data_IF_584703086735
#
_entry.id   IF_584703086735
#
_cell.length_a   1.000
_cell.length_b   1.000
_cell.length_c   1.000
_cell.angle_alpha   90.00
_cell.angle_beta   90.00
_cell.angle_gamma   90.00
#
_symmetry.space_group_name_H-M   'P 1'
#
loop_
_entity.id
_entity.type
_entity.pdbx_description
1 polymer ?
#
# COMPACT_ATOMS: atom_id res chain seq x y z
N UNK A 1 -5.76 7.44 4.43
CA UNK A 1 -6.24 6.18 3.05
C UNK A 1 -6.00 5.26 3.17
N UNK A 2 -5.02 4.43 3.98
CA UNK A 2 -4.44 3.18 4.46
C UNK A 2 -6.10 2.33 4.87
N UNK A 3 -6.58 3.39 5.97
CA UNK A 3 -7.66 2.97 6.99
C UNK A 3 -9.08 2.76 6.29
N UNK A 4 -9.45 3.39 5.19
CA UNK A 4 -10.03 3.23 3.73
C UNK A 4 -9.84 1.91 3.60
N UNK A 5 -8.34 1.85 2.66
CA UNK A 5 -8.32 0.33 2.35
C UNK A 5 -8.52 -0.70 3.18
N UNK A 6 -8.17 -0.64 4.46
CA UNK A 6 -8.16 -1.47 5.41
C UNK A 6 -9.54 -1.88 5.76
N UNK A 7 -10.79 -1.20 5.29
CA UNK A 7 -11.94 -0.96 5.64
C UNK A 7 -12.54 -1.49 4.59
N UNK A 8 -12.68 -1.00 3.70
CA UNK A 8 -12.74 -1.41 2.06
C UNK A 8 -12.82 -3.28 2.15
N UNK A 9 -11.32 -3.87 2.69
CA UNK A 9 -11.08 -5.19 2.20
C UNK A 9 -12.01 -5.93 3.51
N UNK A 10 -12.34 -5.23 4.45
CA UNK A 10 -13.17 -5.67 6.09
C UNK A 10 -14.72 -5.96 5.38
N UNK A 11 -15.03 -5.00 4.91
CA UNK A 11 -16.53 -4.31 4.73
C UNK A 11 -16.72 -5.53 3.58
N UNK A 12 -16.03 -5.81 2.61
CA UNK A 12 -16.32 -6.63 1.74
C UNK A 12 -15.88 -7.70 1.70
N UNK A 13 -15.24 -8.18 2.86
CA UNK A 13 -14.94 -9.58 2.48
C UNK A 13 -13.82 -10.32 1.52
N UNK A 14 -12.99 -9.22 0.84
CA UNK A 14 -12.51 -9.19 -0.38
C UNK A 14 -11.81 -7.88 -0.70
N UNK A 15 -10.93 -8.28 -2.08
CA UNK A 15 -10.50 -7.02 -2.59
C UNK A 15 -11.70 -6.90 -3.30
N UNK A 16 -12.35 -5.57 -3.26
CA UNK A 16 -13.10 -4.65 -4.02
C UNK A 16 -12.64 -3.32 -4.52
N UNK A 17 -12.46 -3.08 -6.13
CA UNK A 17 -11.33 -1.80 -6.34
C UNK A 17 -12.61 -0.59 -6.31
N UNK A 18 -13.60 -1.32 -6.48
CA UNK A 18 -14.68 0.14 -6.39
C UNK A 18 -14.64 0.73 -5.16
N UNK A 19 -15.13 -0.28 -4.22
CA UNK A 19 -15.38 -0.13 -2.75
C UNK A 19 -14.13 0.94 -2.39
N UNK A 20 -13.17 0.51 -2.76
CA UNK A 20 -12.00 0.75 -2.36
C UNK A 20 -11.67 2.17 -3.13
N UNK A 21 -11.96 2.72 -3.89
CA UNK A 21 -12.26 4.19 -4.64
C UNK A 21 -13.35 4.75 -3.83
N UNK A 22 -14.48 4.48 -3.54
CA UNK A 22 -15.71 4.67 -2.93
C UNK A 22 -15.46 5.34 -1.46
N UNK A 23 -14.79 4.79 -0.64
CA UNK A 23 -13.70 5.19 0.55
C UNK A 23 -12.85 6.06 0.25
N UNK A 24 -11.87 6.08 -0.74
CA UNK A 24 -11.11 7.12 -0.64
C UNK A 24 -11.58 8.60 -1.31
N UNK A 25 -12.94 8.29 -2.56
CA UNK A 25 -14.00 9.63 -2.40
C UNK A 25 -14.56 10.18 -0.96
N UNK A 26 -14.74 9.17 -0.55
CA UNK A 26 -15.52 9.54 1.43
C UNK A 26 -14.52 10.29 2.08
N UNK A 27 -13.45 10.15 1.74
CA UNK A 27 -12.22 10.43 2.72
C UNK A 27 -12.38 11.67 1.93
N UNK A 28 -12.06 12.36 0.90
CA UNK A 28 -11.91 13.23 -0.43
C UNK A 28 -12.75 14.31 0.13
N UNK A 29 -14.20 13.86 0.17
CA UNK A 29 -15.36 14.75 0.48
C UNK A 29 -15.93 14.79 1.88
N UNK A 30 -15.53 14.25 2.18
CA UNK A 30 -16.38 14.27 3.78
C UNK A 30 -15.02 13.81 5.26
N UNK A 31 -14.19 13.37 4.73
CA UNK A 31 -13.54 13.65 5.21
C UNK A 31 -13.48 12.36 6.57
N UNK A 32 -13.74 11.18 5.76
CA UNK A 32 -13.85 9.59 6.37
C UNK A 32 -12.53 9.52 6.79
N UNK A 33 -12.14 8.83 8.02
CA UNK A 33 -11.18 8.28 8.40
C UNK A 33 -10.20 8.98 8.58
N UNK A 34 -10.54 10.33 8.27
CA UNK A 34 -9.28 11.62 8.76
C UNK A 34 -8.94 11.82 10.06
N UNK A 35 -8.01 11.96 10.57
CA UNK A 35 -7.48 12.64 11.72
C UNK A 35 -8.31 13.89 12.19
N UNK A 36 -7.92 14.80 11.15
CA UNK A 36 -8.31 16.13 11.24
C UNK A 36 -10.26 16.22 11.15
N UNK A 37 -10.77 15.60 10.99
CA UNK A 37 -12.36 15.16 10.78
C UNK A 37 -12.08 15.67 8.75
N UNK A 38 -11.47 16.16 8.59
CA UNK A 38 -11.59 16.88 6.94
C UNK A 38 -10.52 16.20 5.97
N UNK A 39 -10.63 16.29 5.11
CA UNK A 39 -9.57 15.80 3.62
C UNK A 39 -8.07 16.92 4.04
N UNK A 40 -7.13 16.28 4.03
CA UNK A 40 -6.11 17.33 4.10
C UNK A 40 -4.77 15.91 3.62
N UNK A 41 -3.85 17.14 2.93
CA UNK A 41 -2.82 16.36 2.46
C UNK A 41 -3.32 15.57 0.95
N UNK A 42 -4.24 15.52 0.31
CA UNK A 42 -4.30 14.83 -0.99
C UNK A 42 -3.61 15.81 -2.09
N UNK A 43 -2.44 14.30 -2.28
CA UNK A 43 -2.02 14.57 -3.58
C UNK A 43 -2.38 14.67 -5.21
N UNK A 44 -1.84 15.31 -5.92
CA UNK A 44 -2.88 15.59 -7.13
C UNK A 44 -2.90 14.58 -7.89
N UNK A 45 -2.12 13.07 -7.72
CA UNK A 45 -2.39 12.31 -8.66
C UNK A 45 -3.95 11.44 -8.08
N UNK A 46 -3.39 11.34 -6.63
CA UNK A 46 -5.00 10.83 -6.14
C UNK A 46 -6.23 11.37 -6.46
N UNK A 47 -6.40 13.12 -6.15
CA UNK A 47 -7.38 13.63 -6.65
C UNK A 47 -7.87 14.06 -7.65
N UNK A 48 -6.87 13.83 -9.00
CA UNK A 48 -7.15 13.43 -10.35
C UNK A 48 -8.03 12.07 -10.51
N UNK A 49 -7.21 11.17 -9.84
CA UNK A 49 -7.92 9.84 -10.02
C UNK A 49 -9.29 9.67 -9.44
N UNK A 50 -9.97 10.35 -8.37
CA UNK A 50 -10.83 10.37 -7.80
C UNK A 50 -11.98 11.30 -8.73
N UNK A 51 -12.04 12.44 -9.02
CA UNK A 51 -12.59 13.01 -9.55
C UNK A 51 -12.90 12.65 -10.71
N UNK A 52 -11.96 11.61 -11.66
CA UNK A 52 -11.93 10.67 -12.94
C UNK A 52 -12.65 9.85 -11.80
N UNK A 53 -12.79 9.05 -11.12
CA UNK A 53 -13.78 8.15 -10.42
C UNK A 53 -15.02 8.77 -10.15
N UNK A 54 -15.49 9.92 -9.62
CA UNK A 54 -16.68 10.41 -9.62
C UNK A 54 -17.67 10.62 -11.36
N UNK A 55 -16.64 11.10 -12.09
CA UNK A 55 -17.00 11.11 -13.43
C UNK A 55 -17.49 9.97 -14.09
N UNK A 56 -16.72 8.97 -13.83
CA UNK A 56 -17.81 7.89 -14.78
C UNK A 56 -18.43 6.75 -13.15
N UNK A 57 -18.70 7.51 -12.18
CA UNK A 57 -19.87 6.86 -11.62
C UNK A 57 -21.13 7.71 -12.08
N UNK A 58 -21.08 8.70 -12.98
CA UNK A 58 -22.04 9.43 -13.26
C UNK A 58 -22.23 8.98 -14.78
N UNK A 59 -21.22 8.60 -15.34
CA UNK A 59 -21.48 7.96 -17.00
C UNK A 59 -22.38 6.29 -17.14
N UNK A 60 -21.61 5.74 -15.72
CA UNK A 60 -21.91 4.69 -15.73
C UNK A 60 -23.51 4.52 -14.37
N UNK A 61 -23.57 5.38 -14.24
CA UNK A 61 -24.75 5.16 -13.25
C UNK A 61 -26.09 5.57 -14.46
N UNK A 62 -25.88 6.46 -15.40
CA UNK A 62 -26.70 6.85 -16.40
C UNK A 62 -26.97 5.88 -17.00
N UNK A 63 -25.86 5.28 -18.55
CA UNK A 63 -25.87 3.83 -19.02
C UNK A 63 -26.77 3.07 -18.32
N UNK A 64 -26.70 2.22 -16.69
CA UNK A 64 -27.18 1.36 -15.95
C UNK A 64 -28.53 2.03 -15.75
N UNK A 65 -29.07 2.80 -15.78
CA UNK A 65 -30.14 3.53 -15.13
C UNK A 65 -30.39 3.57 -13.17
N UNK A 66 -28.71 3.54 -12.57
CA UNK A 66 -28.95 3.64 -11.19
C UNK A 66 -29.20 5.15 -10.64
N UNK A 67 -29.52 4.92 -10.02
CA UNK A 67 -30.27 6.30 -8.93
C UNK A 67 -28.96 6.58 -8.40
N UNK A 68 -28.20 7.65 -8.58
CA UNK A 68 -27.30 8.53 -8.26
C UNK A 68 -26.60 8.41 -6.39
N UNK A 69 -27.74 8.55 -6.01
CA UNK A 69 -27.47 8.11 -4.47
C UNK A 69 -27.19 6.60 -4.28
N UNK A 70 -27.49 5.95 -4.73
CA UNK A 70 -26.98 4.67 -4.37
C UNK A 70 -25.95 4.08 -5.19
N UNK A 71 -25.21 4.86 -6.06
CA UNK A 71 -23.91 4.85 -6.66
C UNK A 71 -22.79 4.23 -6.13
N UNK A 72 -22.87 4.32 -4.45
CA UNK A 72 -21.62 4.41 -3.91
C UNK A 72 -21.74 2.61 -3.20
N UNK A 73 -23.11 2.54 -2.94
CA UNK A 73 -23.65 1.33 -2.25
C UNK A 73 -23.82 0.16 -3.37
N UNK A 74 -23.27 0.49 -4.80
CA UNK A 74 -23.24 -0.63 -5.49
C UNK A 74 -22.60 -2.43 -4.97
N UNK A 75 -23.18 -3.29 -4.86
CA UNK A 75 -22.43 -4.69 -4.66
C UNK A 75 -22.83 -5.75 -5.39
N UNK A 76 -23.35 -5.59 -6.34
CA UNK A 76 -23.67 -6.50 -7.70
C UNK A 76 -22.29 -6.52 -8.14
N UNK A 77 -21.31 -7.69 -8.03
CA UNK A 77 -20.00 -7.95 -9.01
C UNK A 77 -20.09 -8.51 -10.22
N UNK A 78 -21.50 -8.41 -10.78
CA UNK A 78 -20.95 -8.42 -12.81
C UNK A 78 -21.56 -7.42 -12.97
N UNK A 79 -22.30 -6.36 -11.99
CA UNK A 79 -22.34 -4.97 -12.65
C UNK A 79 -20.83 -4.25 -12.49
N UNK A 80 -20.63 -4.62 -11.33
CA UNK A 80 -18.94 -3.66 -10.97
C UNK A 80 -18.13 -4.63 -11.62
N UNK A 81 -18.09 -5.54 -12.33
CA UNK A 81 -16.62 -5.93 -13.28
C UNK A 81 -16.96 -5.27 -14.17
N UNK A 82 -18.09 -4.48 -15.08
CA UNK A 82 -17.76 -3.68 -16.00
C UNK A 82 -17.33 -2.40 -15.88
N UNK A 83 -17.08 -1.56 -14.51
CA UNK A 83 -16.65 -0.62 -14.42
C UNK A 83 -15.06 0.21 -14.68
N UNK A 84 -14.92 0.49 -15.21
CA UNK A 84 -14.08 1.33 -15.61
C UNK A 84 -12.63 1.53 -14.21
N UNK A 85 -12.20 0.53 -13.56
CA UNK A 85 -11.59 1.01 -12.25
C UNK A 85 -10.38 1.80 -11.92
N UNK A 86 -9.67 2.12 -13.52
CA UNK A 86 -8.44 2.26 -13.72
C UNK A 86 -8.56 4.22 -14.14
N UNK A 87 -8.51 5.06 -12.98
CA UNK A 87 -9.07 6.38 -12.75
C UNK A 87 -8.10 7.22 -13.18
N UNK A 88 -6.76 6.40 -13.29
CA UNK A 88 -5.33 7.57 -13.28
C UNK A 88 -4.82 7.49 -14.58
N UNK A 89 -3.80 8.46 -15.02
CA UNK A 89 -3.38 8.73 -15.81
C UNK A 89 -2.65 8.13 -15.97
N UNK A 90 -1.51 7.32 -17.07
CA UNK A 90 -0.44 5.97 -17.40
C UNK A 90 1.07 6.75 -17.00
N UNK A 91 1.03 7.91 -16.36
CA UNK A 91 2.19 8.60 -16.03
C UNK A 91 2.64 9.08 -14.40
N UNK A 92 1.33 8.83 -13.83
CA UNK A 92 1.21 9.02 -12.74
C UNK A 92 1.93 8.29 -11.55
N UNK A 93 3.28 8.75 -11.11
CA UNK A 93 4.19 7.75 -10.35
C UNK A 93 4.47 8.28 -9.04
N UNK A 94 3.81 8.68 -8.90
CA UNK A 94 3.79 9.30 -7.08
C UNK A 94 3.20 8.26 -6.07
N UNK A 95 4.43 8.52 -5.09
CA UNK A 95 4.55 7.66 -3.83
C UNK A 95 3.79 7.16 -3.09
N UNK A 96 2.33 7.73 -3.23
CA UNK A 96 0.91 7.91 -2.08
C UNK A 96 0.47 6.29 -2.31
N UNK A 97 0.76 5.46 -2.96
CA UNK A 97 0.40 4.15 -3.11
C UNK A 97 1.14 3.53 -2.55
N UNK A 98 2.20 3.77 -1.91
CA UNK A 98 3.03 3.15 -1.07
C UNK A 98 2.70 3.21 0.61
N UNK A 99 2.34 4.40 0.92
CA UNK A 99 2.11 4.93 2.26
C UNK A 99 0.72 4.78 2.62
N UNK A 100 -0.17 3.39 1.98
CA UNK A 100 -1.62 2.96 2.13
C UNK A 100 -1.66 1.40 1.98
N UNK A 101 -0.01 0.82 1.71
CA UNK A 101 -0.50 -0.34 1.01
C UNK A 101 -0.99 -1.87 1.91
N UNK A 102 -0.03 -1.91 3.42
CA UNK A 102 0.14 -2.54 3.91
C UNK A 102 -1.31 -3.70 4.64
N UNK A 103 -2.35 -3.35 4.34
CA UNK A 103 -3.90 -4.30 4.87
C UNK A 103 -4.02 -4.90 3.50
N UNK A 104 -3.33 -4.90 2.54
CA UNK A 104 -3.57 -6.03 1.06
C UNK A 104 -2.56 -7.30 1.55
N UNK A 105 -1.55 -7.04 1.51
CA UNK A 105 -0.50 -7.82 1.50
C UNK A 105 -1.05 -8.61 3.43
N UNK A 106 -1.29 -7.91 4.01
CA UNK A 106 -1.25 -8.69 5.56
C UNK A 106 -3.05 -9.48 5.72
N UNK A 107 -3.82 -9.18 4.73
CA UNK A 107 -4.76 -9.87 4.55
C UNK A 107 -4.64 -10.92 3.87
N UNK A 108 -4.37 -11.14 2.74
CA UNK A 108 -3.64 -11.86 1.74
C UNK A 108 -2.95 -12.82 1.87
N UNK A 109 -1.65 -12.68 2.50
CA UNK A 109 -0.62 -13.08 2.73
C UNK A 109 -0.61 -14.66 2.50
N UNK A 110 -1.06 -15.71 2.68
CA UNK A 110 -1.77 -17.12 2.54
C UNK A 110 -1.70 -17.30 1.30
N UNK A 111 -1.87 -16.43 0.17
CA UNK A 111 -2.10 -16.19 -1.10
C UNK A 111 -0.63 -15.36 -2.06
N UNK A 112 0.59 -16.01 -1.67
CA UNK A 112 1.21 -14.87 -2.08
C UNK A 112 1.03 -14.26 -3.61
N UNK A 113 0.62 -15.11 -4.80
CA UNK A 113 0.20 -14.51 -5.92
C UNK A 113 -0.92 -13.60 -5.80
N UNK A 114 -1.92 -14.16 -5.38
CA UNK A 114 -3.23 -13.26 -4.94
C UNK A 114 -2.72 -12.06 -4.33
N UNK A 115 -2.27 -12.03 -3.01
CA UNK A 115 -1.70 -10.81 -2.14
C UNK A 115 -0.82 -9.61 -3.47
N UNK A 116 0.62 -10.07 -4.20
CA UNK A 116 1.28 -9.16 -5.01
C UNK A 116 0.44 -9.07 -5.89
N UNK A 117 -0.95 -9.60 -6.49
CA UNK A 117 -1.39 -8.92 -7.82
C UNK A 117 -2.48 -8.00 -7.18
N UNK A 118 -3.11 -8.09 -5.84
CA UNK A 118 -3.77 -7.05 -5.43
C UNK A 118 -3.45 -5.69 -4.89
N UNK A 119 -1.88 -6.20 -4.42
CA UNK A 119 -1.02 -5.27 -4.51
C UNK A 119 -0.69 -4.33 -5.31
N UNK A 120 -0.61 -4.45 -6.10
CA UNK A 120 -0.26 -3.56 -8.16
C UNK A 120 -1.92 -2.99 -8.33
N UNK A 121 -2.84 -3.65 -8.42
CA UNK A 121 -4.00 -3.02 -8.34
C UNK A 121 -4.81 -1.90 -7.73
N UNK A 122 -4.49 -2.03 -6.17
CA UNK A 122 -5.02 -1.00 -5.02
C UNK A 122 -3.79 0.08 -6.00
N UNK A 123 -2.68 0.06 -5.89
CA UNK A 123 -2.21 1.03 -6.33
C UNK A 123 -2.26 2.18 -8.22
N UNK A 124 -2.46 1.18 -8.39
CA UNK A 124 -3.27 1.37 -10.26
C UNK A 124 -4.09 2.45 -10.19
N UNK A 125 -5.10 1.83 -9.35
CA UNK A 125 -6.55 3.10 -9.33
C UNK A 125 -6.67 4.46 -9.20
N UNK A 126 -5.21 4.38 -8.79
CA UNK A 126 -4.85 6.50 -8.46
C UNK A 126 -4.04 6.68 -9.16
N UNK A 127 -3.09 5.48 -9.75
CA UNK A 127 -1.80 6.01 -9.98
C UNK A 127 -0.91 4.69 -10.89
N UNK A 128 -1.58 5.13 -11.96
CA UNK A 128 -1.71 4.43 -13.57
C UNK A 128 -0.30 4.11 -14.31
N UNK A 129 0.91 4.36 -13.57
CA UNK A 129 2.13 4.44 -14.06
C UNK A 129 2.86 3.08 -13.58
N UNK A 130 3.53 2.33 -14.50
CA UNK A 130 3.68 0.66 -14.57
C UNK A 130 4.70 0.91 -13.01
N UNK A 131 5.43 1.69 -12.54
CA UNK A 131 6.62 2.09 -11.78
C UNK A 131 5.54 1.62 -10.15
N UNK A 132 4.50 2.58 -10.18
CA UNK A 132 3.96 2.15 -9.07
C UNK A 132 3.02 1.46 -8.97
N UNK A 133 2.58 0.34 -9.76
CA UNK A 133 1.77 -0.98 -9.69
C UNK A 133 3.13 -1.74 -9.54
N UNK A 134 4.42 -1.86 -9.66
CA UNK A 134 4.77 -2.67 -9.60
C UNK A 134 6.00 -2.41 -8.45
N UNK A 135 5.75 -0.90 -7.89
CA UNK A 135 6.67 -0.83 -6.30
C UNK A 135 5.78 -1.24 -5.50
N UNK A 136 3.88 -1.29 -5.88
CA UNK A 136 3.34 -1.89 -4.55
C UNK A 136 3.40 -3.78 -4.72
N UNK A 137 3.81 -4.16 -5.99
CA UNK A 137 3.60 -5.13 -5.91
C UNK A 137 4.85 -5.91 -5.27
N UNK A 138 6.55 -5.09 -5.58
CA UNK A 138 7.59 -5.57 -5.20
C UNK A 138 7.45 -5.56 -3.18
N UNK A 139 6.78 -4.38 -3.22
CA UNK A 139 6.83 -4.31 -1.29
C UNK A 139 5.71 -5.02 -0.54
N UNK A 140 4.72 -5.44 -1.65
CA UNK A 140 3.63 -6.30 -0.88
C UNK A 140 4.34 -7.98 -0.65
N UNK A 141 4.85 -8.31 -1.62
CA UNK A 141 5.80 -9.02 -1.76
C UNK A 141 7.19 -9.46 -0.48
N UNK A 142 7.74 -8.06 -0.16
CA UNK A 142 8.56 -8.55 0.68
C UNK A 142 7.32 -8.73 1.99
N UNK A 143 6.30 -7.58 2.54
CA UNK A 143 5.38 -7.96 3.65
C UNK A 143 4.61 -9.26 3.69
N UNK A 144 4.61 -10.23 2.53
CA UNK A 144 3.89 -11.54 2.41
C UNK A 144 4.96 -12.28 2.80
N UNK A 145 6.23 -12.39 2.29
CA UNK A 145 7.20 -13.11 3.02
C UNK A 145 7.84 -13.08 4.41
N UNK A 146 7.55 -12.02 5.07
CA UNK A 146 7.13 -11.54 6.49
C UNK A 146 6.51 -12.54 7.11
N UNK A 147 5.09 -11.85 6.92
CA UNK A 147 3.77 -12.72 7.15
C UNK A 147 3.44 -14.40 7.19
N UNK A 148 4.62 -15.03 6.33
CA UNK A 148 4.66 -16.59 6.06
C UNK A 148 6.14 -17.15 6.67
N UNK A 149 6.84 -15.84 6.80
CA UNK A 149 7.99 -16.33 7.78
C UNK A 149 8.74 -15.25 8.47
N UNK A 150 8.15 -15.46 9.77
CA UNK A 150 8.26 -14.39 11.52
C UNK A 150 9.73 -14.21 11.73
N UNK A 151 10.53 -15.21 11.60
CA UNK A 151 11.67 -15.70 11.66
C UNK A 151 12.88 -15.10 9.96
N UNK A 152 12.60 -14.97 9.08
CA UNK A 152 12.94 -14.52 8.13
C UNK A 152 14.18 -13.40 8.54
N UNK A 153 15.53 -13.89 7.65
CA UNK A 153 16.51 -13.28 7.96
C UNK A 153 16.28 -12.12 7.47
N UNK A 154 16.79 -10.42 7.72
CA UNK A 154 16.50 -9.59 6.96
C UNK A 154 17.49 -9.46 5.71
N UNK A 155 18.80 -10.05 5.78
CA UNK A 155 19.77 -9.87 4.74
C UNK A 155 19.07 -10.70 3.55
N UNK A 156 18.84 -11.82 3.91
CA UNK A 156 17.98 -13.44 2.90
C UNK A 156 16.83 -12.52 2.53
N UNK A 157 15.84 -11.89 3.49
CA UNK A 157 14.62 -11.35 2.88
C UNK A 157 14.97 -9.94 1.93
N UNK A 158 16.10 -9.23 1.91
CA UNK A 158 16.55 -8.17 0.93
C UNK A 158 17.61 -8.33 -0.07
N UNK A 159 17.66 -9.59 -0.23
CA UNK A 159 19.03 -10.42 -1.33
C UNK A 159 18.36 -10.88 -2.59
N UNK A 160 19.29 -10.62 -3.25
CA UNK A 160 18.50 -10.51 -4.99
C UNK A 160 17.94 -12.08 -5.27
N UNK A 161 18.66 -12.79 -4.84
CA UNK A 161 18.28 -14.13 -4.56
C UNK A 161 17.24 -15.01 -4.29
N UNK A 162 16.53 -13.96 -3.18
CA UNK A 162 14.75 -14.03 -2.82
C UNK A 162 14.48 -13.35 -3.85
N UNK A 163 14.57 -12.09 -4.56
CA UNK A 163 13.48 -11.91 -5.08
C UNK A 163 13.90 -12.66 -6.43
N UNK A 164 15.24 -13.06 -7.50
CA UNK A 164 15.25 -13.88 -8.37
C UNK A 164 14.62 -15.18 -8.43
N UNK A 165 14.07 -15.62 -7.02
CA UNK A 165 13.89 -17.12 -6.45
C UNK A 165 11.97 -17.21 -6.35
N UNK A 166 11.51 -17.07 -4.86
CA UNK A 166 10.31 -17.32 -4.54
C UNK A 166 9.48 -15.61 -4.72
N UNK A 167 10.19 -14.83 -4.79
CA UNK A 167 9.42 -13.42 -5.40
C UNK A 167 8.86 -13.97 -6.54
N UNK A 168 10.10 -13.61 -7.57
CA UNK A 168 9.57 -13.82 -9.21
C UNK A 168 8.20 -14.80 -9.30
N UNK A 169 8.28 -15.98 -8.25
CA UNK A 169 7.06 -16.71 -8.80
C UNK A 169 5.57 -16.07 -8.19
N UNK A 170 6.13 -15.16 -7.41
CA UNK A 170 4.13 -14.69 -6.63
C UNK A 170 3.90 -13.19 -7.66
N UNK A 171 5.18 -13.24 -8.48
CA UNK A 171 5.27 -12.07 -9.19
C UNK A 171 4.54 -12.64 -10.64
N UNK A 172 3.83 -14.42 -10.92
CA UNK A 172 3.80 -15.16 -11.96
C UNK A 172 4.96 -14.58 -13.77
N UNK A 173 6.38 -14.49 -13.30
CA UNK A 173 7.05 -14.30 -14.20
C UNK A 173 6.91 -13.04 -14.95
N UNK A 174 5.86 -12.11 -14.47
CA UNK A 174 5.86 -10.90 -15.57
C UNK A 174 6.93 -9.80 -14.70
N UNK A 175 7.74 -9.44 -15.47
CA UNK A 175 8.71 -8.39 -14.92
C UNK A 175 8.41 -7.49 -14.61
N UNK A 176 8.85 -7.18 -13.32
CA UNK A 176 9.16 -5.41 -12.90
C UNK A 176 9.38 -4.60 -13.60
N UNK A 177 8.91 -3.47 -14.03
CA UNK A 177 9.53 -1.67 -14.44
C UNK A 177 11.33 -2.25 -14.26
N UNK A 178 12.26 -1.76 -15.01
CA UNK A 178 13.55 -1.55 -15.03
C UNK A 178 14.16 -0.95 -13.27
N UNK A 179 13.70 0.43 -12.94
CA UNK A 179 13.80 0.83 -11.85
C UNK A 179 13.56 0.18 -10.75
N UNK A 180 12.13 -0.28 -10.45
CA UNK A 180 11.89 -1.26 -9.67
C UNK A 180 13.07 -2.77 -9.12
N UNK A 181 13.12 -3.25 -10.47
CA UNK A 181 13.89 -3.97 -10.41
C UNK A 181 15.28 -4.04 -10.04
N UNK A 182 15.89 -2.60 -10.51
CA UNK A 182 17.31 -2.40 -9.54
C UNK A 182 17.43 -2.19 -7.95
N UNK A 183 16.16 -1.37 -7.49
CA UNK A 183 15.85 -1.74 -6.35
C UNK A 183 15.56 -2.72 -5.63
N UNK A 184 15.09 -4.01 -6.12
CA UNK A 184 14.76 -5.31 -6.21
C UNK A 184 16.27 -6.17 -5.92
N UNK A 185 16.87 -5.79 -6.77
CA UNK A 185 18.56 -6.23 -6.98
C UNK A 185 19.78 -5.40 -5.95
N UNK A 186 18.62 -4.72 -4.89
CA UNK A 186 19.54 -3.98 -3.31
C UNK A 186 20.03 -2.59 -4.21
N UNK A 187 19.50 -1.65 -4.72
CA UNK A 187 20.08 -0.70 -5.16
C UNK A 187 20.36 0.71 -3.92
N UNK A 188 19.30 0.39 -2.96
CA UNK A 188 19.32 1.20 -1.50
C UNK A 188 20.36 0.76 -0.47
N UNK A 189 21.34 -0.38 -0.82
CA UNK A 189 22.18 -0.84 0.04
C UNK A 189 23.24 -0.07 -0.04
N UNK A 190 23.19 1.65 0.40
CA UNK A 190 24.01 2.41 0.15
C UNK A 190 24.24 2.86 1.70
N UNK A 191 25.72 2.88 2.02
CA UNK A 191 26.43 3.20 3.68
C UNK A 191 25.75 4.53 4.23
N UNK A 192 26.14 5.30 2.72
CA UNK A 192 25.96 6.66 3.28
C UNK A 192 24.97 7.84 3.44
N UNK A 193 23.75 6.90 3.17
CA UNK A 193 22.36 7.33 2.77
C UNK A 193 22.25 8.59 1.68
N UNK A 194 21.77 9.38 2.35
CA UNK A 194 21.89 10.70 1.59
C UNK A 194 22.66 11.26 0.66
N UNK A 195 24.15 11.07 1.07
CA UNK A 195 25.06 11.47 1.04
C UNK A 195 25.83 10.54 -0.64
N UNK A 196 25.16 9.25 -0.32
CA UNK A 196 25.31 8.40 -1.65
C UNK A 196 23.85 8.69 -2.46
N UNK A 197 23.28 9.52 -2.35
CA UNK A 197 22.24 9.63 -3.27
C UNK A 197 20.67 9.07 -2.78
N UNK A 198 20.84 8.45 -1.86
CA UNK A 198 19.13 8.50 -1.51
C UNK A 198 18.47 9.27 -1.11
N UNK A 199 17.29 9.36 -1.98
CA UNK A 199 16.57 10.64 -1.45
C UNK A 199 14.87 10.14 -1.26
N UNK A 200 14.63 10.50 -0.21
CA UNK A 200 12.81 10.42 -0.07
C UNK A 200 11.85 10.87 -0.76
N UNK A 201 11.99 11.57 -2.06
CA UNK A 201 10.81 12.60 -2.56
C UNK A 201 9.61 11.61 -3.01
N UNK A 202 8.89 12.62 -3.19
CA UNK A 202 7.46 12.59 -4.29
C UNK A 202 7.06 11.36 -5.15
N UNK A 203 8.33 10.89 -6.08
CA UNK A 203 8.49 10.36 -7.20
C UNK A 203 8.34 8.43 -5.68
N UNK A 204 7.73 7.65 -6.78
CA UNK A 204 7.77 6.33 -5.99
C UNK A 204 8.61 5.59 -5.73
N UNK A 205 9.59 5.41 -7.19
CA UNK A 205 11.19 5.04 -7.34
C UNK A 205 11.83 4.91 -6.09
N UNK A 206 11.96 6.53 -5.44
CA UNK A 206 12.59 7.32 -4.42
C UNK A 206 12.35 7.44 -2.97
N UNK A 207 10.69 7.34 -2.72
CA UNK A 207 10.70 7.07 -1.88
C UNK A 207 11.03 5.65 -0.97
N UNK A 208 10.49 4.21 -2.51
CA UNK A 208 10.59 3.13 -2.07
C UNK A 208 12.42 2.68 -1.86
N UNK A 209 13.25 3.49 -2.63
CA UNK A 209 14.60 3.23 -2.47
C UNK A 209 14.69 3.91 -0.91
N UNK A 210 14.00 4.86 -0.31
CA UNK A 210 14.64 5.57 0.39
C UNK A 210 14.48 4.55 1.92
N UNK A 211 12.79 4.33 1.92
CA UNK A 211 12.50 3.04 2.77
C UNK A 211 12.95 1.87 3.09
N UNK A 212 13.73 1.03 2.17
CA UNK A 212 14.36 0.02 2.12
C UNK A 212 15.73 0.44 2.60
N UNK A 213 16.18 1.39 1.99
CA UNK A 213 17.17 2.01 2.78
C UNK A 213 17.39 1.89 4.16
N UNK A 214 16.56 3.00 4.85
CA UNK A 214 16.61 3.06 6.63
C UNK A 214 16.27 1.71 6.69
N UNK A 215 15.30 0.79 6.32
CA UNK A 215 14.90 -0.55 6.77
C UNK A 215 16.34 -1.78 6.61
N UNK A 216 17.41 -1.69 5.41
CA UNK A 216 18.40 -2.43 5.67
C UNK A 216 19.48 -2.05 6.48
N UNK A 217 19.65 -0.17 6.61
CA UNK A 217 20.95 0.01 7.42
C UNK A 217 20.99 -0.13 8.80
N UNK A 218 19.74 -0.37 9.25
CA UNK A 218 19.59 0.24 10.76
C UNK A 218 19.01 -1.97 11.60
N UNK A 219 19.09 -2.02 12.87
CA UNK A 219 18.88 -2.79 13.40
C UNK A 219 17.56 -3.11 14.57
N UNK A 220 17.17 -2.14 14.60
CA UNK A 220 15.45 -1.39 15.51
C UNK A 220 15.02 -0.65 14.69
N UNK A 221 13.54 -0.76 15.02
CA UNK A 221 12.21 -0.14 14.48
C UNK A 221 12.58 1.59 14.47
N UNK A 222 13.24 1.67 16.36
CA UNK A 222 13.52 3.02 16.29
C UNK A 222 14.39 3.74 15.55
N UNK A 223 15.66 3.34 15.18
CA UNK A 223 16.60 3.46 14.85
C UNK A 223 16.44 3.79 13.03
N UNK A 224 15.68 3.16 12.47
CA UNK A 224 15.35 3.16 10.93
C UNK A 224 13.90 4.05 10.55
N UNK A 225 12.78 4.14 11.66
CA UNK A 225 12.23 5.29 11.59
C UNK A 225 12.77 6.96 11.82
N UNK A 226 13.93 6.95 12.70
CA UNK A 226 14.82 7.93 12.99
C UNK A 226 15.37 8.21 11.66
N UNK A 227 16.03 6.81 11.21
CA UNK A 227 16.85 7.64 10.01
C UNK A 227 15.87 7.56 8.71
N UNK A 228 14.83 7.35 8.80
CA UNK A 228 13.67 7.41 7.57
C UNK A 228 13.39 9.22 7.69
N UNK A 229 12.94 9.43 8.36
CA UNK A 229 12.54 10.83 8.83
C UNK A 229 14.01 11.73 9.06
N UNK A 230 14.79 11.53 8.95
CA UNK A 230 15.93 11.99 9.16
C UNK A 230 16.84 12.30 8.27
N UNK A 231 16.29 11.83 6.94
CA UNK A 231 16.86 11.58 5.52
C UNK A 231 16.22 12.99 4.55
N UNK A 232 15.36 13.25 5.49
CA UNK A 232 14.40 14.98 4.74
C UNK A 232 13.50 14.76 3.94
N UNK A 233 13.49 15.53 2.80
CA UNK A 233 12.46 15.58 1.50
C UNK A 233 11.29 14.90 2.01
N UNK A 234 10.36 13.93 1.48
CA UNK A 234 8.92 13.66 1.61
C UNK A 234 9.17 12.89 3.01
N UNK A 235 9.40 13.06 4.65
CA UNK A 235 9.85 12.75 5.42
C UNK A 235 8.37 11.54 6.34
N UNK A 236 7.23 12.37 5.74
CA UNK A 236 6.52 11.67 6.44
C UNK A 236 5.82 10.03 5.49
N UNK A 237 5.66 10.27 3.90
CA UNK A 237 6.16 9.12 2.93
C UNK A 237 6.81 8.47 3.28
N UNK A 238 8.09 8.30 3.53
CA UNK A 238 9.03 7.81 3.74
C UNK A 238 9.37 6.98 4.74
N UNK A 239 9.25 7.58 6.09
CA UNK A 239 8.52 6.95 7.23
C UNK A 239 7.32 5.89 7.41
N UNK A 240 6.14 6.54 6.73
CA UNK A 240 5.05 5.74 6.50
C UNK A 240 5.61 4.35 5.70
N UNK A 241 6.36 4.24 4.75
CA UNK A 241 6.78 3.14 3.93
C UNK A 241 6.79 2.02 4.78
N UNK A 242 8.73 2.86 5.53
CA UNK A 242 9.37 2.22 6.23
C UNK A 242 8.44 1.75 7.62
N UNK A 243 7.63 2.19 8.19
CA UNK A 243 6.79 1.75 9.75
C UNK A 243 6.43 0.84 8.82
N UNK A 244 5.53 -0.01 7.86
CA UNK A 244 4.84 -0.89 7.73
C UNK A 244 5.63 -1.79 7.13
N UNK A 245 6.37 -2.20 6.85
CA UNK A 245 7.33 -3.11 6.57
C UNK A 245 8.40 -3.40 7.71
N UNK A 246 9.27 -2.77 9.08
CA UNK A 246 9.61 -2.71 9.55
C UNK A 246 8.78 -3.24 11.11
N UNK A 247 7.35 -3.19 10.88
CA UNK A 247 6.60 -3.32 12.13
C UNK A 247 6.13 -4.98 11.48
N UNK A 248 6.04 -4.84 10.40
CA UNK A 248 5.85 -6.46 9.90
C UNK A 248 6.89 -7.33 10.49
N UNK A 249 7.86 -6.81 10.61
CA UNK A 249 8.97 -7.62 10.40
C UNK A 249 9.83 -7.70 12.26
N UNK A 250 9.63 -6.15 12.79
CA UNK A 250 10.27 -6.46 14.56
C UNK A 250 8.76 -6.59 14.94
N UNK A 251 7.42 -6.97 14.72
CA UNK A 251 6.37 -7.21 15.54
C UNK A 251 6.08 -5.99 16.28
N UNK A 252 4.61 -5.68 16.77
CA UNK A 252 4.15 -4.32 17.21
C UNK A 252 4.62 -4.09 18.59
N UNK A 253 5.05 -5.60 19.34
CA UNK A 253 5.55 -5.57 20.80
C UNK A 253 6.93 -4.92 20.91
N UNK A 254 7.53 -4.62 19.91
CA UNK A 254 8.75 -4.25 19.80
C UNK A 254 8.74 -2.74 19.63
N UNK A 255 7.47 -2.19 19.30
CA UNK A 255 7.64 -0.28 19.19
C UNK A 255 7.59 0.31 19.87
N UNK A 256 8.05 1.03 20.29
CA UNK A 256 8.53 2.44 21.93
C UNK A 256 6.90 2.25 22.49
N UNK A 257 6.40 2.14 23.10
CA UNK A 257 4.92 2.46 23.97
C UNK A 257 4.55 3.80 23.66
N UNK A 258 5.93 4.93 24.56
CA UNK A 258 5.58 6.31 24.14
C UNK A 258 5.20 6.66 22.50
N UNK A 259 5.23 6.08 22.03
CA UNK A 259 5.35 6.61 20.65
C UNK A 259 3.75 6.17 20.18
N UNK A 260 3.38 4.74 19.92
CA UNK A 260 2.44 4.38 19.99
C UNK A 260 1.08 4.77 20.93
N UNK A 261 1.44 5.48 21.84
CA UNK A 261 0.17 5.94 22.71
C UNK A 261 0.38 7.53 22.28
N UNK A 262 1.16 7.75 21.68
CA UNK A 262 0.55 9.17 20.83
C UNK A 262 -0.42 9.01 19.58
N UNK A 263 -0.15 8.03 19.28
CA UNK A 263 -0.65 7.89 17.51
C UNK A 263 -2.49 8.07 17.52
N UNK A 264 -2.95 9.26 16.92
CA UNK A 264 -4.43 9.48 17.19
C UNK A 264 -5.35 8.05 16.70
N UNK A 265 -6.45 8.26 17.34
CA UNK A 265 -7.26 6.96 17.37
C UNK A 265 -6.44 5.76 17.31
N UNK A 266 -5.79 5.17 18.26
CA UNK A 266 -4.92 3.90 18.30
C UNK A 266 -6.08 3.22 18.41
N UNK A 267 -7.31 3.66 19.42
CA UNK A 267 -8.14 2.68 20.03
C UNK A 267 -8.83 1.65 18.42
N UNK A 268 -9.14 2.57 17.85
CA UNK A 268 -10.24 1.89 16.50
C UNK A 268 -9.45 1.55 15.30
N UNK A 269 -7.40 2.40 15.21
CA UNK A 269 -6.75 1.22 15.01
C UNK A 269 -6.70 0.02 14.80
N UNK A 270 -6.46 -0.45 16.25
CA UNK A 270 -6.46 -1.62 16.89
C UNK A 270 -7.51 -2.56 16.84
N UNK A 271 -8.52 -1.81 17.08
CA UNK A 271 -10.14 -2.55 16.59
C UNK A 271 -9.87 -2.97 14.95
N UNK A 272 -9.86 -2.24 14.05
CA UNK A 272 -9.58 -2.40 12.72
C UNK A 272 -8.37 -3.60 12.50
N UNK A 273 -6.93 -3.43 13.19
CA UNK A 273 -6.27 -4.41 12.92
C UNK A 273 -7.17 -6.25 13.55
N UNK A 274 -7.80 -5.83 14.30
CA UNK A 274 -8.25 -7.22 15.07
C UNK A 274 -9.35 -8.05 13.89
N UNK A 275 -10.24 -7.13 13.11
CA UNK A 275 -10.86 -7.23 12.52
C UNK A 275 -10.39 -7.80 11.37
N UNK A 276 -9.15 -7.52 10.66
CA UNK A 276 -7.94 -7.96 9.65
C UNK A 276 -7.83 -9.37 9.94
N UNK A 277 -7.53 -9.69 11.07
CA UNK A 277 -7.03 -10.85 11.33
C UNK A 277 -7.77 -11.38 11.85
N UNK A 278 -8.81 -11.37 11.78
CA UNK A 278 -10.09 -12.06 11.75
C UNK A 278 -10.62 -12.68 10.44
N UNK A 279 -11.18 -11.42 9.73
CA UNK A 279 -11.03 -11.69 8.10
C UNK A 279 -10.28 -12.78 7.75
N UNK A 280 -8.95 -12.43 7.62
CA UNK A 280 -7.86 -12.96 6.88
C UNK A 280 -7.99 -14.55 7.69
N UNK A 281 -8.41 -14.97 8.32
CA UNK A 281 -8.74 -16.12 9.00
C UNK A 281 -9.69 -17.14 8.42
N UNK A 282 -10.66 -16.60 7.94
CA UNK A 282 -11.78 -17.01 6.98
C UNK A 282 -11.76 -16.99 5.21
N UNK A 283 -10.55 -16.18 5.33
CA UNK A 283 -10.58 -16.32 3.59
C UNK A 283 -9.85 -17.66 3.20
N UNK A 284 -11.00 -18.62 2.82
CA UNK A 284 -10.43 -20.00 1.60
C UNK A 284 -10.14 -19.61 0.59
N UNK A 285 -9.29 -19.47 0.11
CA UNK A 285 -9.01 -19.88 -1.45
C UNK A 285 -9.38 -21.36 -1.60
N UNK A 286 -10.55 -21.77 -2.41
CA UNK A 286 -10.25 -23.14 -2.85
C UNK A 286 -9.14 -22.94 -4.03
N UNK A 287 -8.49 -23.91 -3.78
CA UNK A 287 -7.08 -24.20 -5.22
C UNK A 287 -7.89 -24.67 -6.15
#
# INVERSE_FOLDING_TARGET
MALCLANSLVARHGFEPYDQLVRYKWWFRHGYMSSTGNCFDIGDSTRKALCEFENRQKVFAQQHRIPLEGIDYLSDKQLLADFPIYCSSDGAAGNGVLMRLAPVPLIFYRNPEIAVGFSGISGRITHGDKKAFDACRYYGALIVAIMNNLDIDKDKLLSKEFYSSEMKKWLKNDPLDSEIENIAKGSFKKEKGYDAGIRGKGYVVNSLEAALWAFWSTRTFVEGALAAVNLGDDTDTTAAIYGQLASAYYGFRKLPSEWVNCVYSRRFIDCLCKWIDYERSQLHFNN
#
